data_IF_061702970162
#
_entry.id   IF_061702970162
#
_cell.length_a   1.000
_cell.length_b   1.000
_cell.length_c   1.000
_cell.angle_alpha   90.00
_cell.angle_beta   90.00
_cell.angle_gamma   90.00
#
_symmetry.space_group_name_H-M   'P 1'
#
loop_
_entity.id
_entity.type
_entity.pdbx_description
1 polymer ?
#
# COMPACT_ATOMS: atom_id res chain seq x y z
N UNK A 1 29.18 34.35 10.42
CA UNK A 1 27.92 33.88 11.13
C UNK A 1 27.07 33.32 10.32
N UNK A 2 26.36 34.25 9.41
CA UNK A 2 25.22 33.56 8.35
C UNK A 2 26.19 32.77 7.33
N UNK A 3 27.11 32.20 7.14
CA UNK A 3 27.65 31.41 6.51
C UNK A 3 27.24 29.45 7.33
N UNK A 4 27.78 29.90 8.92
CA UNK A 4 27.51 28.83 10.17
C UNK A 4 26.61 28.73 9.93
N UNK A 5 25.69 29.36 10.21
CA UNK A 5 24.01 29.30 9.90
C UNK A 5 23.62 28.46 9.07
N UNK A 6 23.76 29.04 7.50
CA UNK A 6 23.76 28.70 6.73
C UNK A 6 23.77 26.64 6.45
N UNK A 7 25.42 26.58 6.95
CA UNK A 7 25.63 25.04 6.84
C UNK A 7 24.95 24.74 7.98
N UNK A 8 24.49 25.10 9.05
CA UNK A 8 23.81 23.67 9.87
C UNK A 8 22.40 24.03 9.67
N UNK A 9 21.65 25.07 8.79
CA UNK A 9 20.06 24.97 8.82
C UNK A 9 20.20 23.63 7.69
N UNK A 10 21.28 23.79 6.73
CA UNK A 10 21.80 22.77 5.38
C UNK A 10 21.37 21.16 5.86
N UNK A 11 22.43 21.33 6.80
CA UNK A 11 22.95 19.51 7.47
C UNK A 11 21.85 19.60 8.06
N UNK A 12 20.77 20.17 9.27
CA UNK A 12 19.67 20.29 9.85
C UNK A 12 18.86 19.27 8.72
N UNK A 13 18.43 19.85 8.01
CA UNK A 13 17.25 19.31 6.83
C UNK A 13 18.00 18.36 6.42
N UNK A 14 19.05 18.12 5.68
CA UNK A 14 19.33 16.91 5.28
C UNK A 14 19.28 15.54 5.98
N UNK A 15 19.63 15.81 7.00
CA UNK A 15 19.48 14.50 8.21
C UNK A 15 18.06 14.49 8.47
N UNK A 16 17.15 15.02 8.49
CA UNK A 16 15.91 14.82 8.49
C UNK A 16 14.94 14.38 7.55
N UNK A 17 15.51 14.93 6.16
CA UNK A 17 14.73 14.25 4.94
C UNK A 17 15.55 12.33 4.86
N UNK A 18 16.83 12.09 5.75
CA UNK A 18 17.17 10.65 6.13
C UNK A 18 16.25 9.49 7.11
N UNK A 19 15.94 10.46 7.89
CA UNK A 19 15.23 10.39 8.99
C UNK A 19 14.09 9.50 9.07
N UNK A 20 12.93 10.00 7.92
CA UNK A 20 11.75 9.35 7.71
C UNK A 20 11.52 7.87 7.55
N UNK A 21 10.43 7.53 7.91
CA UNK A 21 9.51 6.45 8.14
C UNK A 21 8.49 6.97 6.53
N UNK A 22 8.28 5.47 6.00
CA UNK A 22 7.44 5.49 4.44
C UNK A 22 6.23 5.87 5.23
N UNK A 23 6.05 6.62 4.41
CA UNK A 23 4.24 6.81 4.14
C UNK A 23 3.43 6.42 2.85
N UNK A 24 2.46 5.76 2.80
CA UNK A 24 1.87 4.96 1.60
C UNK A 24 0.60 5.25 0.94
N UNK A 25 -0.07 5.33 0.17
CA UNK A 25 -1.47 5.43 -0.61
C UNK A 25 -1.78 3.94 -1.30
N UNK A 26 -3.01 4.00 -0.83
CA UNK A 26 -3.70 3.29 -1.95
C UNK A 26 -4.56 3.82 -3.02
N UNK A 27 -4.65 3.28 -4.19
CA UNK A 27 -5.53 3.42 -5.09
C UNK A 27 -5.41 2.33 -5.95
N UNK A 28 -7.38 2.34 -6.21
CA UNK A 28 -8.47 2.95 -5.60
C UNK A 28 -8.22 2.24 -4.13
N UNK A 29 -8.99 3.81 -3.93
CA UNK A 29 -8.97 3.62 -2.40
C UNK A 29 -10.01 2.44 -1.58
N UNK A 30 -11.26 2.45 -2.64
CA UNK A 30 -11.98 0.83 -2.37
C UNK A 30 -12.51 0.58 -3.62
N UNK A 31 -12.38 -0.44 -4.10
CA UNK A 31 -13.05 -1.05 -4.97
C UNK A 31 -14.43 -1.96 -4.65
N UNK A 32 -15.40 -1.22 -5.02
CA UNK A 32 -16.72 -2.58 -5.19
C UNK A 32 -16.91 -3.06 -6.70
N UNK A 33 -16.19 -4.43 -6.93
CA UNK A 33 -16.56 -5.46 -7.94
C UNK A 33 -18.30 -5.22 -7.99
N UNK A 34 -18.40 -4.40 -9.80
CA UNK A 34 -19.79 -4.60 -9.91
C UNK A 34 -19.99 -6.14 -10.70
N UNK A 35 -19.05 -6.72 -10.77
CA UNK A 35 -19.49 -8.41 -11.44
C UNK A 35 -18.19 -9.25 -10.90
N UNK A 36 -18.92 -10.56 -10.88
CA UNK A 36 -18.14 -11.96 -10.20
C UNK A 36 -16.65 -12.15 -11.28
N UNK A 37 -16.18 -12.22 -11.60
CA UNK A 37 -14.92 -12.86 -12.43
C UNK A 37 -14.38 -11.45 -13.41
N UNK A 38 -14.89 -10.20 -12.66
CA UNK A 38 -13.79 -9.01 -12.95
C UNK A 38 -12.30 -9.28 -12.31
N UNK A 39 -11.51 -8.77 -13.22
CA UNK A 39 -10.16 -8.44 -12.36
C UNK A 39 -10.30 -7.19 -11.66
N UNK A 40 -9.47 -7.06 -10.41
CA UNK A 40 -9.07 -5.51 -9.55
C UNK A 40 -8.12 -5.41 -9.66
N UNK A 41 -7.31 -4.52 -9.72
CA UNK A 41 -5.89 -4.06 -9.05
C UNK A 41 -5.99 -2.57 -8.26
N UNK A 42 -5.07 -2.76 -7.10
CA UNK A 42 -4.72 -1.88 -5.85
C UNK A 42 -3.50 -1.77 -6.52
N UNK A 43 -3.02 -0.25 -6.45
CA UNK A 43 -1.79 0.46 -6.29
C UNK A 43 -0.94 0.57 -5.27
N UNK A 44 -0.23 0.48 -4.38
CA UNK A 44 0.00 0.61 -3.68
C UNK A 44 1.47 1.67 -4.20
N UNK A 45 1.57 3.56 -2.99
CA UNK A 45 2.29 4.38 -3.84
C UNK A 45 2.81 4.99 -2.23
N UNK A 46 4.40 4.55 -2.62
CA UNK A 46 5.02 5.54 -1.55
C UNK A 46 5.07 7.06 -1.77
N UNK A 47 3.77 7.75 -0.87
CA UNK A 47 3.56 9.23 -0.95
C UNK A 47 4.69 9.88 -0.07
N UNK A 48 5.73 9.62 0.65
CA UNK A 48 7.26 10.27 1.61
C UNK A 48 7.49 8.91 2.10
N UNK A 49 8.86 9.20 2.46
CA UNK A 49 9.56 8.28 3.18
C UNK A 49 10.82 8.49 2.76
N UNK A 50 12.45 7.91 3.86
CA UNK A 50 13.92 7.95 3.05
C UNK A 50 13.59 6.43 2.03
N UNK A 51 14.80 6.49 1.12
CA UNK A 51 14.51 5.48 0.31
C UNK A 51 15.75 4.87 0.73
N UNK A 52 16.00 3.92 0.00
CA UNK A 52 15.15 2.59 -0.69
C UNK A 52 13.71 2.04 0.15
N UNK A 53 12.59 2.25 -0.49
CA UNK A 53 11.71 1.61 0.04
C UNK A 53 11.20 -0.05 -0.89
N UNK A 54 10.88 -1.36 0.35
CA UNK A 54 10.43 -2.37 0.21
C UNK A 54 9.09 -2.17 0.17
N UNK A 55 8.08 -2.72 -1.08
CA UNK A 55 6.52 -3.01 -0.89
C UNK A 55 6.59 -4.41 -0.76
N UNK A 56 5.42 -4.27 0.19
CA UNK A 56 4.44 -5.53 0.35
C UNK A 56 3.28 -5.89 0.57
N UNK A 57 2.71 -6.66 -0.58
CA UNK A 57 1.01 -6.97 -0.24
C UNK A 57 1.05 -8.09 0.88
N UNK A 58 -0.57 -8.35 1.90
CA UNK A 58 -0.49 -9.05 2.95
C UNK A 58 -2.27 -9.06 3.04
N UNK A 59 -2.80 -9.70 3.37
CA UNK A 59 -4.24 -10.15 4.00
C UNK A 59 -3.83 -9.36 5.69
N UNK A 60 -4.96 -8.62 6.05
CA UNK A 60 -4.87 -8.11 7.00
C UNK A 60 -4.80 -8.70 8.29
N UNK A 61 -5.94 -10.09 8.17
CA UNK A 61 -5.87 -11.20 9.09
C UNK A 61 -4.83 -11.99 8.97
N UNK A 62 -3.49 -11.52 8.23
CA UNK A 62 -2.26 -12.50 8.31
C UNK A 62 -2.61 -13.97 7.79
N UNK A 63 -3.58 -14.11 6.81
CA UNK A 63 -3.97 -15.40 6.03
C UNK A 63 -3.16 -14.88 4.58
N UNK A 64 -2.43 -16.38 3.76
CA UNK A 64 -2.26 -16.44 2.85
C UNK A 64 -2.75 -15.78 1.81
N UNK A 65 -2.37 -15.29 0.53
CA UNK A 65 -3.00 -14.40 -0.75
C UNK A 65 -2.97 -15.49 -1.44
N UNK A 66 -4.71 -15.54 -1.29
CA UNK A 66 -5.21 -16.80 -2.37
C UNK A 66 -4.77 -16.92 -3.69
N UNK A 67 -4.77 -17.97 -4.50
CA UNK A 67 -3.56 -18.27 -5.59
C UNK A 67 -4.26 -17.28 -6.76
N UNK A 68 -5.59 -16.83 -6.87
CA UNK A 68 -5.83 -15.89 -7.84
C UNK A 68 -5.37 -14.34 -7.43
N UNK A 69 -4.71 -14.02 -6.70
CA UNK A 69 -4.27 -13.14 -6.36
C UNK A 69 -2.26 -12.89 -7.00
N UNK A 70 -2.30 -11.94 -7.42
CA UNK A 70 -0.41 -11.97 -7.72
C UNK A 70 -0.49 -10.07 -7.35
N UNK A 71 0.88 -10.61 -7.14
CA UNK A 71 1.48 -9.06 -6.64
C UNK A 71 2.62 -8.73 -8.04
N UNK A 72 2.68 -7.83 -8.10
CA UNK A 72 3.45 -7.37 -9.64
C UNK A 72 5.21 -7.65 -8.84
N UNK A 73 6.06 -7.24 -9.55
CA UNK A 73 7.62 -7.36 -9.57
C UNK A 73 8.21 -6.29 -8.19
N UNK A 74 7.75 -5.48 -8.30
CA UNK A 74 8.14 -4.50 -7.54
C UNK A 74 7.24 -3.98 -6.34
N UNK A 75 6.74 -5.01 -5.60
CA UNK A 75 5.24 -4.91 -4.56
C UNK A 75 4.51 -4.30 -4.94
N UNK A 76 4.22 -3.65 -5.83
CA UNK A 76 3.65 -2.17 -5.82
C UNK A 76 2.17 -2.29 -6.50
N UNK A 77 1.92 -3.32 -7.15
CA UNK A 77 0.24 -3.64 -7.90
C UNK A 77 0.17 -5.05 -7.28
N UNK A 78 -1.38 -4.74 -6.57
CA UNK A 78 -1.72 -6.38 -6.22
C UNK A 78 -2.68 -6.87 -7.18
N UNK A 79 -3.00 -7.46 -7.63
CA UNK A 79 -3.76 -8.01 -8.75
C UNK A 79 -4.99 -9.39 -7.97
N UNK A 80 -6.24 -8.93 -8.28
CA UNK A 80 -7.06 -10.14 -8.14
C UNK A 80 -7.87 -10.39 -9.68
N UNK A 81 -7.64 -11.84 -10.24
CA UNK A 81 -8.15 -12.21 -11.25
C UNK A 81 -9.37 -13.54 -10.81
N UNK A 82 -10.26 -12.96 -12.07
CA UNK A 82 -11.23 -13.81 -11.65
C UNK A 82 -11.60 -13.24 -10.34
N UNK A 83 -12.35 -11.97 -9.83
CA UNK A 83 -12.75 -11.66 -8.80
C UNK A 83 -14.26 -12.89 -7.33
N UNK A 84 -14.10 -13.24 -6.30
CA UNK A 84 -15.02 -13.91 -6.00
C UNK A 84 -14.95 -14.03 -5.11
N UNK A 85 -16.45 -14.23 -4.29
CA UNK A 85 -16.26 -13.87 -2.43
C UNK A 85 -15.47 -14.33 -1.62
N UNK A 86 -14.51 -15.68 -1.90
CA UNK A 86 -13.34 -15.71 -0.86
C UNK A 86 -12.31 -14.90 -0.75
N UNK A 87 -12.12 -13.45 -2.14
CA UNK A 87 -11.11 -12.42 -2.11
C UNK A 87 -11.67 -11.53 -0.93
N UNK A 88 -13.08 -11.67 -0.70
CA UNK A 88 -13.68 -10.41 0.10
C UNK A 88 -12.64 -10.33 1.62
N UNK A 89 -12.44 -8.62 1.72
CA UNK A 89 -11.47 -8.63 2.72
C UNK A 89 -10.75 -7.50 2.63
N UNK A 90 -9.65 -7.35 3.76
CA UNK A 90 -8.55 -6.06 3.88
C UNK A 90 -7.52 -6.44 3.26
N UNK A 91 -6.69 -5.72 2.15
CA UNK A 91 -5.57 -6.50 1.99
C UNK A 91 -4.38 -4.91 2.06
N UNK A 92 -3.26 -5.07 3.16
CA UNK A 92 -2.56 -4.63 3.76
C UNK A 92 -1.10 -4.02 2.54
N UNK A 93 -0.99 -2.81 2.44
CA UNK A 93 0.19 -2.82 1.87
C UNK A 93 1.05 -2.29 2.51
N UNK A 94 2.38 -2.69 3.10
CA UNK A 94 3.47 -2.19 3.90
C UNK A 94 4.95 -1.89 3.26
N UNK A 95 5.00 -0.56 3.29
CA UNK A 95 6.20 -0.32 2.85
C UNK A 95 7.38 -0.14 4.42
N UNK A 96 8.26 -0.81 3.69
CA UNK A 96 9.77 -0.59 4.85
C UNK A 96 10.76 -0.04 4.16
N UNK A 97 11.93 0.73 4.94
CA UNK A 97 12.78 1.65 4.74
C UNK A 97 13.43 1.34 5.81
N UNK A 98 14.91 1.86 6.35
CA UNK A 98 15.99 1.14 7.09
C UNK A 98 15.31 2.22 8.47
N UNK A 99 14.32 3.36 8.42
CA UNK A 99 13.87 3.99 9.27
C UNK A 99 12.38 3.26 10.00
N UNK A 100 11.85 2.37 9.11
CA UNK A 100 10.53 1.30 9.97
C UNK A 100 9.77 1.52 8.78
N UNK A 101 8.53 0.95 9.46
CA UNK A 101 7.15 0.87 8.32
C UNK A 101 6.14 2.02 7.94
N UNK A 102 5.65 1.89 6.95
CA UNK A 102 4.74 2.73 6.92
C UNK A 102 3.83 1.78 6.88
N UNK A 103 2.18 1.93 6.21
CA UNK A 103 1.12 0.84 5.94
C UNK A 103 -0.27 1.63 5.81
N UNK A 104 -0.87 1.01 4.38
CA UNK A 104 -2.12 1.40 4.38
C UNK A 104 -2.82 -0.05 3.95
N UNK A 105 -4.26 0.49 4.21
CA UNK A 105 -4.86 -0.68 3.88
C UNK A 105 -6.02 -0.46 2.79
N UNK A 106 -6.21 -1.86 2.25
CA UNK A 106 -8.01 -1.32 1.33
C UNK A 106 -9.04 -2.39 1.84
N UNK A 107 -10.37 -1.99 1.70
CA UNK A 107 -11.13 -3.05 1.70
C UNK A 107 -11.24 -3.51 -0.47
N UNK A 108 -11.48 -4.79 0.02
CA UNK A 108 -12.33 -5.38 -1.15
C UNK A 108 -13.25 -5.89 -0.98
N UNK A 109 -14.37 -5.74 -1.79
CA UNK A 109 -16.01 -6.36 -1.59
C UNK A 109 -16.41 -6.36 -2.91
N UNK A 110 -16.96 -7.72 -3.00
CA UNK A 110 -17.79 -8.29 -4.26
C UNK A 110 -19.15 -7.58 -4.46
N UNK A 111 -19.60 -6.96 -5.46
CA UNK A 111 -20.93 -7.11 -5.68
C UNK A 111 -22.37 -7.26 -4.82
N UNK A 112 -21.73 -8.93 -5.07
CA UNK A 112 -22.73 -9.90 -4.31
C UNK A 112 -23.03 -10.15 -2.87
N UNK A 113 -22.08 -9.03 -2.24
CA UNK A 113 -22.39 -8.73 -0.68
C UNK A 113 -23.22 -7.30 -0.34
N UNK A 114 -23.06 -6.32 -1.36
CA UNK A 114 -23.65 -5.33 -1.22
C UNK A 114 -25.22 -5.45 -1.32
N UNK A 115 -25.87 -6.31 -2.41
CA UNK A 115 -26.82 -6.97 -2.75
C UNK A 115 -27.31 -7.69 -1.44
N UNK A 116 -27.09 -8.38 -0.53
CA UNK A 116 -27.35 -8.52 0.74
C UNK A 116 -27.69 -7.83 1.67
N UNK A 117 -27.43 -5.95 2.12
CA UNK A 117 -27.48 -4.96 2.94
C UNK A 117 -29.17 -4.64 3.26
N UNK A 118 -30.05 -5.22 2.56
CA UNK A 118 -31.57 -4.86 2.79
C UNK A 118 -32.25 -6.24 3.77
#
# INVERSE_FOLDING_TARGET
MEAIRATLIFSSLLLTVLAQKPVVSIEPRSVTVVKQDDTVSFRCQVTSGAQPVQLEWKRSNNQPLADNVKVGPDGSVLTIVSAHTGNQGQYRCVATNAQGKGANIVRHLPSSCLQRCV
#
